data_IF_623502354084
#
_entry.id   IF_623502354084
#
_cell.length_a   1.000
_cell.length_b   1.000
_cell.length_c   1.000
_cell.angle_alpha   90.00
_cell.angle_beta   90.00
_cell.angle_gamma   90.00
#
_symmetry.space_group_name_H-M   'P 1'
#
loop_
_entity.id
_entity.type
_entity.pdbx_description
1 polymer ?
#
# COMPACT_ATOMS: atom_id res chain seq x y z
N UNK A 1 20.27 -48.93 28.98
CA UNK A 1 21.22 -49.06 29.66
C UNK A 1 22.12 -47.75 29.05
N UNK A 2 22.06 -46.93 30.01
CA UNK A 2 23.67 -46.57 30.57
C UNK A 2 25.03 -45.83 29.94
N UNK A 3 24.73 -44.50 29.80
CA UNK A 3 25.76 -43.86 30.09
C UNK A 3 25.74 -42.72 30.70
N UNK A 4 25.95 -42.38 31.90
CA UNK A 4 25.94 -41.14 32.75
C UNK A 4 27.42 -40.21 32.36
N UNK A 5 27.16 -39.50 32.95
CA UNK A 5 27.60 -38.09 33.77
C UNK A 5 29.07 -38.56 33.74
N UNK A 6 29.68 -37.22 33.44
CA UNK A 6 31.20 -37.04 34.34
C UNK A 6 31.07 -34.92 34.25
N UNK A 7 30.62 -34.58 35.59
CA UNK A 7 30.78 -33.24 36.21
C UNK A 7 32.55 -33.27 36.62
N UNK A 8 33.01 -31.81 35.84
CA UNK A 8 34.54 -31.94 36.38
C UNK A 8 34.06 -30.42 36.91
N UNK A 9 34.51 -30.59 38.63
CA UNK A 9 34.84 -28.78 39.17
C UNK A 9 36.10 -28.73 39.21
N UNK A 10 36.59 -27.30 38.58
CA UNK A 10 38.05 -27.02 38.71
C UNK A 10 38.00 -25.76 40.22
N UNK A 11 38.43 -26.13 41.27
CA UNK A 11 39.19 -24.97 42.14
C UNK A 11 39.86 -24.20 41.54
N UNK A 12 40.01 -23.14 41.75
CA UNK A 12 41.08 -22.36 41.55
C UNK A 12 41.55 -21.11 43.28
N UNK A 13 42.63 -21.77 43.21
CA UNK A 13 43.32 -21.44 44.01
C UNK A 13 43.48 -19.49 44.72
N UNK A 14 43.03 -18.85 45.68
CA UNK A 14 43.11 -17.60 45.74
C UNK A 14 44.60 -17.67 46.73
N UNK A 15 45.56 -16.61 46.22
CA UNK A 15 46.88 -16.28 46.55
C UNK A 15 46.58 -14.99 46.97
N UNK A 16 46.33 -15.01 48.05
CA UNK A 16 46.77 -13.63 49.04
C UNK A 16 48.07 -12.91 48.81
N UNK A 17 48.64 -11.91 47.92
CA UNK A 17 49.27 -10.66 48.49
C UNK A 17 49.52 -10.07 49.83
N UNK A 18 49.72 -9.91 50.30
CA UNK A 18 49.88 -8.81 51.67
C UNK A 18 50.93 -7.51 51.53
N UNK A 19 50.12 -6.57 50.54
CA UNK A 19 50.97 -5.52 50.26
C UNK A 19 51.06 -4.45 51.66
N UNK A 20 52.36 -4.08 52.50
CA UNK A 20 52.32 -3.07 53.30
C UNK A 20 52.19 -2.09 52.92
N UNK A 21 51.41 -1.04 54.16
CA UNK A 21 50.44 0.19 53.98
C UNK A 21 51.76 1.07 54.72
N UNK A 22 52.17 1.74 53.55
CA UNK A 22 53.41 3.06 53.96
C UNK A 22 52.23 4.08 53.99
N UNK A 23 52.15 4.52 55.03
CA UNK A 23 51.29 6.09 54.60
C UNK A 23 51.74 6.83 54.48
N UNK A 24 51.17 7.16 53.51
CA UNK A 24 51.85 8.50 52.19
C UNK A 24 50.71 9.71 52.73
N UNK A 25 50.85 10.84 53.69
CA UNK A 25 50.29 11.67 53.98
C UNK A 25 49.46 12.52 53.19
N UNK A 26 48.78 12.37 52.20
CA UNK A 26 48.22 13.32 50.96
C UNK A 26 47.95 14.97 51.16
N UNK A 27 48.15 15.71 50.85
CA UNK A 27 47.34 17.25 51.25
C UNK A 27 45.83 17.05 51.08
N UNK A 28 45.52 17.97 52.03
CA UNK A 28 44.04 17.96 52.23
C UNK A 28 43.17 18.89 50.95
N UNK A 29 42.79 18.14 50.22
CA UNK A 29 41.90 18.99 49.33
C UNK A 29 40.72 19.63 49.75
N UNK A 30 40.59 20.90 49.24
CA UNK A 30 39.66 21.93 49.82
C UNK A 30 38.30 21.36 49.62
N UNK A 31 36.87 21.60 49.92
CA UNK A 31 35.73 21.08 50.48
C UNK A 31 35.36 21.35 48.84
N UNK A 32 34.88 20.47 47.84
CA UNK A 32 34.29 21.07 46.68
C UNK A 32 33.22 22.07 46.70
N UNK A 33 33.50 22.96 46.20
CA UNK A 33 32.23 24.33 45.79
C UNK A 33 31.42 23.90 45.68
N UNK A 34 30.13 24.18 47.03
CA UNK A 34 28.66 23.97 46.65
C UNK A 34 27.92 24.32 45.14
N UNK A 35 28.36 23.30 44.77
CA UNK A 35 27.69 23.43 43.18
C UNK A 35 26.00 23.29 43.67
N UNK A 36 25.28 24.65 43.62
CA UNK A 36 23.87 25.18 42.71
C UNK A 36 23.61 24.28 42.21
N UNK A 37 23.03 23.08 42.78
CA UNK A 37 21.68 22.24 41.96
C UNK A 37 20.89 23.30 41.45
N UNK A 38 20.49 23.38 40.14
CA UNK A 38 19.56 24.11 39.42
C UNK A 38 18.05 23.49 40.15
N UNK A 39 17.79 24.23 40.79
CA UNK A 39 16.32 24.43 40.98
C UNK A 39 15.34 24.31 40.19
N UNK A 40 15.29 22.72 39.82
CA UNK A 40 13.94 22.66 38.83
C UNK A 40 12.83 22.98 39.84
N UNK A 41 11.82 24.26 39.08
CA UNK A 41 10.88 24.55 39.47
C UNK A 41 10.05 23.21 39.29
N UNK A 42 9.18 22.43 40.32
CA UNK A 42 8.25 21.68 39.51
C UNK A 42 7.40 22.42 38.76
N UNK A 43 7.40 21.16 37.24
CA UNK A 43 6.42 21.96 36.24
C UNK A 43 5.19 21.80 37.18
N UNK A 44 4.71 23.13 37.69
CA UNK A 44 2.82 22.80 38.24
C UNK A 44 2.22 23.23 37.10
N UNK A 45 2.35 22.70 35.60
CA UNK A 45 0.69 22.75 34.90
C UNK A 45 0.76 21.69 35.00
N UNK A 46 -0.32 21.25 36.13
CA UNK A 46 -1.43 20.53 36.47
C UNK A 46 -1.69 19.99 34.82
N UNK A 47 -1.21 18.13 34.66
CA UNK A 47 -1.50 17.85 33.43
C UNK A 47 -2.89 17.34 33.59
N UNK A 48 -3.61 17.87 32.50
CA UNK A 48 -4.95 17.64 32.73
C UNK A 48 -5.46 16.91 31.42
N UNK A 49 -5.57 15.53 32.02
CA UNK A 49 -6.08 14.55 30.96
C UNK A 49 -7.41 15.35 30.05
N UNK A 50 -7.03 14.64 28.58
CA UNK A 50 -8.33 15.30 27.84
C UNK A 50 -9.61 14.23 27.63
N UNK A 51 -10.89 14.91 27.26
CA UNK A 51 -11.88 13.97 27.42
C UNK A 51 -12.07 12.98 26.69
N UNK A 52 -12.22 11.81 27.41
CA UNK A 52 -11.91 10.56 26.62
C UNK A 52 -13.26 10.97 25.35
N UNK A 53 -14.00 11.12 25.66
CA UNK A 53 -15.18 11.61 24.45
C UNK A 53 -15.00 12.29 22.98
N UNK A 54 -14.32 13.51 23.85
CA UNK A 54 -13.77 14.25 22.75
C UNK A 54 -12.27 13.67 21.72
N UNK A 55 -11.74 12.98 22.70
CA UNK A 55 -10.82 12.67 21.93
C UNK A 55 -11.11 11.34 20.56
N UNK A 56 -11.82 10.37 21.45
CA UNK A 56 -12.25 9.86 20.38
C UNK A 56 -13.89 10.07 19.25
N UNK A 57 -14.07 11.01 19.68
CA UNK A 57 -15.33 11.51 18.87
C UNK A 57 -14.15 12.55 17.36
N UNK A 58 -13.13 12.64 17.39
CA UNK A 58 -12.69 12.95 16.45
C UNK A 58 -11.01 11.63 15.90
N UNK A 59 -11.36 10.95 16.32
CA UNK A 59 -10.19 9.67 16.29
C UNK A 59 -11.21 9.07 14.37
N UNK A 60 -10.45 8.86 13.98
CA UNK A 60 -10.53 7.99 12.64
C UNK A 60 -9.74 6.61 12.39
N UNK A 61 -9.82 5.29 11.93
CA UNK A 61 -8.79 4.22 12.34
C UNK A 61 -8.87 3.99 10.33
N UNK A 62 -7.46 3.74 9.79
CA UNK A 62 -7.27 3.10 8.44
C UNK A 62 -7.07 1.59 8.42
N UNK A 63 -7.25 0.90 8.11
CA UNK A 63 -6.35 -0.65 7.82
C UNK A 63 -6.06 -0.56 6.84
N UNK A 64 -4.71 -1.26 6.71
CA UNK A 64 -3.26 -1.38 5.30
C UNK A 64 -3.14 -2.88 5.66
N UNK A 65 -2.53 -2.76 4.80
CA UNK A 65 -1.58 -4.15 4.39
C UNK A 65 -0.16 -4.13 5.78
N UNK A 66 0.44 -5.49 5.94
CA UNK A 66 1.66 -5.57 6.28
C UNK A 66 2.71 -4.70 6.54
N UNK A 67 3.35 -3.98 7.38
CA UNK A 67 4.29 -2.94 7.27
C UNK A 67 5.59 -3.00 5.88
N UNK A 68 5.90 -1.79 5.63
CA UNK A 68 7.05 -1.81 4.65
C UNK A 68 6.61 -1.94 3.52
N UNK A 69 5.28 -2.04 3.00
CA UNK A 69 4.54 -2.09 1.81
C UNK A 69 4.02 -0.68 1.67
N UNK A 70 4.16 -0.28 0.27
CA UNK A 70 3.26 0.99 -0.09
C UNK A 70 1.81 1.59 0.46
N UNK A 71 1.23 0.84 0.80
CA UNK A 71 -0.19 1.08 1.51
C UNK A 71 -0.34 1.31 2.73
N UNK A 72 0.95 0.80 3.71
CA UNK A 72 0.86 1.41 4.96
C UNK A 72 1.95 2.45 5.25
N UNK A 73 2.41 2.88 3.85
CA UNK A 73 3.18 4.11 4.39
C UNK A 73 2.20 4.94 3.59
N UNK A 74 1.02 4.88 2.63
CA UNK A 74 0.14 5.63 2.45
C UNK A 74 -0.80 6.22 3.41
N UNK A 75 -1.11 4.85 5.04
CA UNK A 75 -2.20 5.27 5.84
C UNK A 75 -0.67 5.93 7.12
N UNK A 76 0.40 5.80 6.97
CA UNK A 76 1.03 6.71 7.89
C UNK A 76 1.44 8.46 7.56
N UNK A 77 1.47 8.66 6.17
CA UNK A 77 1.24 9.41 5.67
C UNK A 77 -0.12 10.25 5.88
N UNK A 78 -1.05 9.87 5.81
CA UNK A 78 -2.03 10.95 5.90
C UNK A 78 -2.32 10.94 7.31
N UNK A 79 -2.15 9.84 8.40
CA UNK A 79 -1.82 10.15 10.28
C UNK A 79 -0.60 11.73 9.80
N UNK A 80 0.28 11.76 9.20
CA UNK A 80 0.99 12.35 9.74
C UNK A 80 0.87 13.98 8.79
N UNK A 81 0.36 13.89 8.11
CA UNK A 81 -0.43 14.90 7.53
C UNK A 81 -1.60 15.45 8.35
N UNK A 82 -2.33 14.55 8.44
CA UNK A 82 -4.24 15.19 8.65
C UNK A 82 -4.40 15.32 10.30
N UNK A 83 -3.52 14.63 11.12
CA UNK A 83 -3.35 14.62 12.57
C UNK A 83 -3.65 15.91 13.33
N UNK A 84 -4.29 16.16 13.97
CA UNK A 84 -4.45 17.85 14.74
C UNK A 84 -4.61 17.27 16.00
N UNK A 85 -4.43 17.00 16.73
CA UNK A 85 -4.25 16.82 18.35
C UNK A 85 -5.63 16.44 18.68
N UNK A 86 -6.86 17.20 19.53
CA UNK A 86 -7.80 17.04 19.56
C UNK A 86 -8.86 16.89 18.66
N UNK A 87 -8.65 17.26 17.09
CA UNK A 87 -9.73 17.75 16.18
C UNK A 87 -10.01 16.68 15.37
N UNK A 88 -9.02 16.02 14.95
CA UNK A 88 -8.82 15.06 14.27
C UNK A 88 -7.33 14.33 14.61
N UNK A 89 -7.70 12.46 14.45
CA UNK A 89 -6.57 11.99 15.04
C UNK A 89 -6.94 10.66 14.03
N UNK A 90 -5.78 10.46 13.24
CA UNK A 90 -5.88 9.15 11.99
C UNK A 90 -4.89 8.32 12.38
N UNK A 91 -5.72 6.97 13.28
CA UNK A 91 -4.78 5.89 13.60
C UNK A 91 -4.87 4.76 12.03
N UNK A 92 -3.60 4.75 11.53
CA UNK A 92 -3.14 3.37 10.66
C UNK A 92 -3.24 2.00 11.88
N UNK A 93 -3.96 0.81 10.66
CA UNK A 93 -4.15 -0.20 11.77
C UNK A 93 -3.44 -1.34 10.82
N UNK A 94 -2.54 -2.02 11.23
CA UNK A 94 -1.77 -3.23 10.20
C UNK A 94 -2.99 -4.02 10.20
N UNK A 95 -3.00 -4.30 8.82
CA UNK A 95 -4.09 -5.49 8.21
C UNK A 95 -2.88 -6.54 7.56
N UNK A 96 -3.99 -7.58 6.48
CA UNK A 96 -2.98 -7.81 5.91
C UNK A 96 -3.30 -7.94 4.65
N UNK A 97 -3.93 -7.26 4.13
CA UNK A 97 -4.35 -7.01 2.82
C UNK A 97 -5.86 -6.35 1.85
N UNK A 98 -6.16 -6.49 0.83
CA UNK A 98 -7.07 -5.50 0.74
C UNK A 98 -8.31 -6.47 0.78
N UNK A 99 -8.28 -7.77 0.47
CA UNK A 99 -8.90 -8.99 0.38
C UNK A 99 -9.50 -8.95 2.19
N UNK A 100 -8.95 -8.51 3.14
CA UNK A 100 -8.85 -8.96 4.57
C UNK A 100 -9.52 -7.79 5.04
N UNK A 101 -9.02 -6.33 4.82
CA UNK A 101 -9.22 -5.21 4.30
C UNK A 101 -10.78 -5.18 4.28
N UNK A 102 -11.61 -5.77 3.40
CA UNK A 102 -13.05 -5.67 3.26
C UNK A 102 -13.65 -6.30 4.56
N UNK A 103 -12.93 -7.29 4.59
CA UNK A 103 -13.72 -8.03 5.88
C UNK A 103 -13.74 -7.48 7.29
N UNK A 104 -12.78 -6.30 7.29
CA UNK A 104 -12.49 -5.32 8.56
C UNK A 104 -13.62 -4.25 8.54
N UNK A 105 -13.76 -3.43 7.03
CA UNK A 105 -14.64 -2.78 6.82
C UNK A 105 -15.99 -2.82 7.31
N UNK A 106 -16.37 -4.21 6.72
CA UNK A 106 -17.66 -4.39 6.77
C UNK A 106 -18.17 -5.08 8.15
N UNK A 107 -17.33 -5.99 9.04
CA UNK A 107 -17.46 -5.93 10.86
C UNK A 107 -16.70 -6.07 11.56
N UNK A 108 -15.25 -5.35 11.17
CA UNK A 108 -14.83 -4.94 12.42
C UNK A 108 -15.20 -3.73 13.25
N UNK A 109 -16.04 -3.45 14.46
CA UNK A 109 -16.45 -2.16 15.28
C UNK A 109 -15.57 -1.07 15.21
N UNK A 110 -14.56 -0.88 15.04
CA UNK A 110 -13.50 -0.07 15.46
C UNK A 110 -12.70 0.56 14.07
N UNK A 111 -12.95 -0.08 13.08
CA UNK A 111 -12.54 -0.01 11.59
C UNK A 111 -13.30 1.32 10.16
N UNK A 112 -12.56 2.44 9.93
CA UNK A 112 -13.65 3.15 9.44
C UNK A 112 -13.84 3.44 8.11
N UNK A 113 -12.13 3.35 7.78
CA UNK A 113 -11.60 3.41 6.63
C UNK A 113 -10.90 2.02 5.96
N UNK A 114 -10.24 1.56 5.00
CA UNK A 114 -9.30 0.87 4.54
C UNK A 114 -8.78 1.51 2.84
N UNK A 115 -7.64 0.65 2.43
CA UNK A 115 -7.41 0.44 1.40
C UNK A 115 -7.70 -0.44 0.79
N UNK A 116 -8.50 -0.20 -0.26
CA UNK A 116 -8.52 -1.87 -0.99
C UNK A 116 -8.62 -1.57 -2.56
N UNK A 117 -8.01 -2.91 -3.45
CA UNK A 117 -7.79 -2.82 -4.95
C UNK A 117 -9.23 -2.91 -5.50
N UNK A 118 -9.26 -2.74 -6.40
CA UNK A 118 -10.35 -2.72 -7.40
C UNK A 118 -10.68 -3.66 -8.37
N UNK A 119 -10.24 -4.62 -7.87
CA UNK A 119 -10.14 -5.99 -8.62
C UNK A 119 -10.48 -7.24 -7.30
N UNK A 120 -10.60 -6.61 -6.16
CA UNK A 120 -10.99 -7.19 -4.72
C UNK A 120 -12.55 -7.76 -4.81
N UNK A 121 -13.83 -6.83 -5.42
CA UNK A 121 -15.00 -7.34 -5.74
C UNK A 121 -14.95 -8.16 -6.39
N UNK A 122 -14.35 -8.36 -7.92
CA UNK A 122 -14.14 -9.58 -8.61
C UNK A 122 -14.13 -10.69 -8.04
N UNK A 123 -12.95 -10.73 -6.99
CA UNK A 123 -12.89 -11.52 -6.29
C UNK A 123 -13.45 -12.37 -5.41
N UNK A 124 -14.17 -11.80 -4.57
CA UNK A 124 -15.33 -12.08 -4.04
C UNK A 124 -16.62 -12.38 -4.55
N UNK A 125 -16.91 -12.01 -6.10
CA UNK A 125 -17.75 -12.96 -6.64
C UNK A 125 -17.62 -14.07 -6.83
N UNK A 126 -15.86 -13.80 -7.63
CA UNK A 126 -15.25 -15.72 -7.94
C UNK A 126 -15.74 -16.80 -7.34
N UNK A 127 -14.91 -16.29 -5.74
CA UNK A 127 -14.75 -17.12 -4.39
C UNK A 127 -16.05 -17.60 -3.51
N UNK A 128 -16.62 -16.56 -3.53
CA UNK A 128 -18.07 -16.81 -2.90
C UNK A 128 -19.01 -16.67 -3.15
N UNK A 129 -19.32 -16.06 -4.28
CA UNK A 129 -20.39 -15.53 -4.98
C UNK A 129 -21.19 -14.31 -4.32
N UNK A 130 -20.44 -13.48 -3.90
CA UNK A 130 -20.81 -12.40 -2.74
C UNK A 130 -20.81 -10.88 -3.53
N UNK A 131 -21.67 -10.20 -3.88
CA UNK A 131 -21.50 -8.90 -4.50
C UNK A 131 -21.26 -8.26 -3.16
N UNK A 132 -19.95 -7.04 -3.20
CA UNK A 132 -19.71 -6.54 -1.81
C UNK A 132 -19.96 -4.66 -2.53
N UNK A 133 -19.87 -4.31 -3.35
CA UNK A 133 -19.79 -3.10 -3.76
C UNK A 133 -20.93 -2.29 -3.45
N UNK A 134 -22.25 -2.37 -3.40
CA UNK A 134 -23.50 -2.22 -2.43
C UNK A 134 -23.20 -1.46 -1.30
N UNK A 135 -22.35 -2.35 -0.33
CA UNK A 135 -21.72 -1.96 1.02
C UNK A 135 -20.93 -1.56 1.16
N UNK A 136 -19.71 -0.91 0.18
CA UNK A 136 -18.50 -0.10 0.28
C UNK A 136 -19.10 0.94 -0.52
N UNK A 137 -17.70 2.16 -0.30
CA UNK A 137 -18.26 3.28 -0.75
C UNK A 137 -16.60 3.44 -0.92
N UNK A 138 -16.00 3.99 -2.24
CA UNK A 138 -14.54 4.96 -2.37
C UNK A 138 -14.38 6.02 -1.58
N UNK A 139 -13.66 6.90 -1.21
CA UNK A 139 -13.19 8.09 -1.48
C UNK A 139 -13.10 8.88 -2.16
N UNK A 140 -11.77 8.01 -2.59
CA UNK A 140 -10.40 8.85 -3.88
C UNK A 140 -9.79 7.30 -4.30
N UNK A 141 -9.16 7.57 -5.23
CA UNK A 141 -8.00 6.59 -6.01
C UNK A 141 -6.80 7.29 -4.81
N UNK A 142 -6.27 6.21 -4.83
CA UNK A 142 -4.89 6.71 -4.48
C UNK A 142 -3.61 6.73 -5.51
N UNK A 143 -3.09 5.11 -5.61
CA UNK A 143 -2.37 4.99 -6.42
C UNK A 143 -2.59 3.19 -7.37
N UNK A 144 -1.67 2.93 -8.02
CA UNK A 144 -2.34 1.92 -8.98
C UNK A 144 -0.89 0.85 -7.92
N UNK A 145 -1.20 -0.42 -7.88
CA UNK A 145 -0.71 -1.75 -7.80
C UNK A 145 -0.27 -2.50 -9.61
N UNK A 146 0.66 -2.72 -10.30
CA UNK A 146 1.00 -3.41 -11.03
C UNK A 146 0.74 -4.87 -10.66
N UNK A 147 0.66 -5.51 -11.53
CA UNK A 147 0.96 -6.73 -11.52
C UNK A 147 1.65 -7.52 -11.94
N UNK A 148 2.64 -7.77 -11.16
CA UNK A 148 3.55 -8.59 -11.44
C UNK A 148 3.66 -10.37 -11.66
N UNK A 149 4.09 -10.87 -12.79
CA UNK A 149 4.03 -12.10 -13.13
C UNK A 149 5.55 -12.41 -13.43
N UNK A 150 6.32 -13.20 -12.59
CA UNK A 150 7.54 -13.56 -12.30
C UNK A 150 7.45 -15.18 -12.86
N UNK A 151 8.14 -15.34 -14.18
CA UNK A 151 8.33 -16.95 -14.30
C UNK A 151 10.00 -17.39 -15.71
N UNK A 152 9.97 -18.35 -15.88
CA UNK A 152 11.04 -18.59 -16.62
C UNK A 152 10.61 -18.26 -17.98
N UNK A 153 11.75 -18.34 -18.60
CA UNK A 153 11.57 -17.57 -20.01
C UNK A 153 11.05 -18.15 -21.03
N UNK A 154 10.57 -19.48 -20.71
CA UNK A 154 9.75 -19.95 -22.29
C UNK A 154 8.13 -19.40 -21.88
N UNK A 155 7.68 -18.50 -21.00
CA UNK A 155 6.61 -18.36 -20.11
C UNK A 155 6.56 -16.75 -20.53
N UNK A 156 6.14 -16.39 -22.02
CA UNK A 156 6.66 -15.17 -22.51
C UNK A 156 4.75 -14.13 -21.91
N UNK A 157 3.92 -14.57 -22.22
CA UNK A 157 3.04 -14.21 -22.30
C UNK A 157 1.71 -14.65 -20.95
N UNK A 158 1.31 -13.98 -20.46
CA UNK A 158 -0.14 -14.80 -19.48
C UNK A 158 -0.76 -16.05 -20.21
N UNK A 159 -0.82 -15.98 -21.30
CA UNK A 159 -1.73 -17.26 -22.24
C UNK A 159 -0.76 -18.72 -21.76
N UNK A 160 0.58 -18.64 -21.50
CA UNK A 160 1.03 -19.58 -21.62
C UNK A 160 0.89 -20.03 -20.53
N UNK A 161 0.44 -19.35 -19.01
CA UNK A 161 -0.03 -19.90 -17.78
C UNK A 161 -0.90 -21.10 -17.91
N UNK A 162 -1.46 -21.37 -19.10
CA UNK A 162 -3.05 -22.83 -19.73
C UNK A 162 -2.24 -23.66 -18.65
N UNK A 163 -3.01 -24.58 -18.19
CA UNK A 163 -2.48 -26.00 -17.15
C UNK A 163 -1.07 -25.30 -15.97
N UNK A 164 -0.70 -24.38 -15.99
CA UNK A 164 0.32 -24.00 -14.86
C UNK A 164 0.03 -24.04 -13.48
N UNK A 165 0.89 -24.15 -12.55
CA UNK A 165 0.70 -24.30 -11.04
C UNK A 165 1.50 -22.65 -11.21
N UNK A 166 0.40 -21.96 -10.23
CA UNK A 166 0.63 -20.39 -10.18
C UNK A 166 0.95 -20.34 -8.17
N UNK A 167 1.99 -19.63 -7.86
CA UNK A 167 2.30 -19.40 -6.78
C UNK A 167 1.82 -18.35 -6.57
N UNK A 168 0.56 -17.88 -5.90
CA UNK A 168 -0.15 -16.51 -5.62
C UNK A 168 -0.26 -16.45 -4.26
N UNK A 169 0.25 -15.58 -3.20
CA UNK A 169 0.25 -15.48 -1.58
C UNK A 169 -0.96 -14.92 -1.50
N UNK A 170 -1.81 -15.67 -0.78
CA UNK A 170 -3.01 -15.00 -0.08
C UNK A 170 -3.88 -14.07 -0.33
N UNK A 171 -3.08 -13.11 0.38
CA UNK A 171 -3.99 -11.64 0.87
C UNK A 171 -3.13 -10.69 -0.31
N UNK A 172 -2.30 -10.86 -1.11
CA UNK A 172 -1.69 -9.80 -1.71
C UNK A 172 -1.21 -10.42 -3.41
N UNK A 173 -1.82 -11.75 -3.73
CA UNK A 173 -1.43 -12.02 -5.15
C UNK A 173 -2.85 -12.98 -5.85
N UNK A 174 -3.41 -13.67 -4.55
CA UNK A 174 -4.42 -14.72 -5.18
C UNK A 174 -5.74 -13.85 -5.67
N UNK A 175 -5.86 -12.62 -5.14
CA UNK A 175 -7.56 -12.29 -5.64
C UNK A 175 -7.35 -11.58 -7.29
N UNK A 176 -5.95 -11.09 -7.32
CA UNK A 176 -5.30 -10.35 -8.68
C UNK A 176 -5.43 -11.50 -9.85
N UNK A 177 -4.53 -12.56 -9.23
CA UNK A 177 -4.78 -13.84 -10.09
C UNK A 177 -5.90 -14.83 -10.58
N UNK A 178 -6.79 -15.00 -8.96
CA UNK A 178 -8.05 -15.40 -9.84
C UNK A 178 -9.05 -14.24 -10.69
N UNK A 179 -8.83 -13.36 -10.29
CA UNK A 179 -9.71 -12.13 -11.33
C UNK A 179 -9.21 -12.28 -12.64
N UNK A 180 -7.73 -12.06 -12.85
CA UNK A 180 -7.03 -12.07 -14.23
C UNK A 180 -7.36 -13.81 -14.84
N UNK A 181 -6.82 -14.62 -14.57
CA UNK A 181 -7.45 -15.69 -15.00
C UNK A 181 -8.79 -16.23 -15.48
N UNK A 182 -9.41 -15.37 -14.50
CA UNK A 182 -10.84 -16.40 -14.75
C UNK A 182 -11.73 -15.34 -15.54
N UNK A 183 -11.14 -13.82 -16.10
CA UNK A 183 -11.17 -13.10 -16.77
C UNK A 183 -10.80 -13.68 -18.46
N UNK A 184 -9.47 -14.01 -18.15
CA UNK A 184 -9.09 -14.55 -19.61
C UNK A 184 -9.12 -15.59 -19.67
N UNK A 185 -9.71 -16.63 -19.35
CA UNK A 185 -10.21 -17.59 -19.85
C UNK A 185 -9.30 -18.90 -19.12
N UNK A 186 -8.36 -18.59 -18.44
CA UNK A 186 -6.73 -19.33 -18.62
C UNK A 186 -7.40 -20.56 -17.18
N UNK A 187 -6.92 -21.54 -17.23
CA UNK A 187 -7.08 -22.63 -16.30
C UNK A 187 -5.62 -22.85 -15.60
N UNK A 188 -5.53 -22.74 -14.26
CA UNK A 188 -4.52 -22.86 -13.79
C UNK A 188 -4.64 -23.77 -12.36
N UNK A 189 -3.55 -24.43 -11.71
CA UNK A 189 -3.29 -24.39 -10.28
C UNK A 189 -2.63 -23.66 -9.55
N UNK A 190 -3.25 -22.91 -8.28
CA UNK A 190 -3.04 -22.20 -7.25
C UNK A 190 -2.28 -22.93 -6.29
N UNK A 191 -0.74 -22.08 -6.16
CA UNK A 191 -0.46 -22.51 -4.80
C UNK A 191 -0.43 -21.27 -4.06
N UNK A 192 -0.51 -21.41 -2.74
CA UNK A 192 -0.41 -20.16 -2.04
C UNK A 192 -0.18 -20.58 -0.04
N UNK A 193 1.21 -21.33 -0.54
CA UNK A 193 1.36 -21.67 0.81
C UNK A 193 2.34 -20.42 1.54
N UNK A 194 2.57 -19.36 0.82
CA UNK A 194 3.27 -18.33 1.14
C UNK A 194 1.77 -17.32 1.76
N UNK A 195 1.64 -17.21 2.89
CA UNK A 195 1.23 -16.02 3.42
C UNK A 195 1.73 -14.90 3.39
N UNK A 196 1.93 -13.52 2.58
CA UNK A 196 2.44 -12.45 2.22
C UNK A 196 3.93 -12.67 1.96
N UNK A 197 4.61 -13.80 1.78
CA UNK A 197 6.08 -13.98 2.22
C UNK A 197 6.50 -14.02 0.49
N UNK A 198 7.09 -12.42 0.23
CA UNK A 198 7.63 -12.47 -1.60
C UNK A 198 8.62 -13.33 -1.47
N UNK A 199 9.54 -13.66 -0.27
CA UNK A 199 11.34 -14.16 -0.57
C UNK A 199 10.18 -16.03 -0.87
N UNK A 200 9.34 -16.26 -0.65
CA UNK A 200 9.14 -17.41 -0.33
C UNK A 200 8.23 -18.15 -1.91
N UNK A 201 7.36 -17.28 -1.76
CA UNK A 201 6.97 -17.25 -3.10
C UNK A 201 7.29 -17.61 -4.36
N UNK A 202 8.34 -15.95 -4.33
CA UNK A 202 9.16 -16.31 -5.83
C UNK A 202 10.75 -17.46 -5.83
N UNK A 203 11.19 -18.02 -4.25
CA UNK A 203 11.81 -19.31 -4.50
C UNK A 203 11.09 -20.83 -4.90
N UNK A 204 9.42 -20.72 -4.72
CA UNK A 204 9.31 -21.96 -5.93
C UNK A 204 9.41 -21.83 -6.98
N UNK A 205 9.65 -20.43 -7.73
CA UNK A 205 9.70 -20.47 -8.85
C UNK A 205 10.77 -20.85 -9.48
N UNK A 206 12.16 -20.39 -8.60
CA UNK A 206 13.23 -20.94 -8.59
C UNK A 206 13.67 -22.35 -8.86
N UNK A 207 13.14 -22.92 -7.49
CA UNK A 207 13.41 -24.01 -7.33
C UNK A 207 12.43 -25.32 -8.17
N UNK A 208 11.90 -24.75 -9.14
CA UNK A 208 10.80 -25.63 -10.24
C UNK A 208 9.56 -25.85 -9.48
N UNK A 209 9.10 -25.80 -8.17
CA UNK A 209 8.10 -26.03 -7.81
C UNK A 209 6.65 -25.17 -8.19
N UNK A 210 6.81 -24.09 -8.41
CA UNK A 210 5.75 -23.52 -9.63
C UNK A 210 6.35 -22.90 -10.42
N UNK A 211 5.60 -22.97 -11.30
CA UNK A 211 5.67 -22.69 -12.43
C UNK A 211 5.80 -20.56 -13.23
N UNK A 212 5.18 -20.52 -12.27
CA UNK A 212 5.25 -18.91 -11.82
C UNK A 212 4.74 -18.21 -10.99
N UNK A 213 4.65 -16.98 -10.39
CA UNK A 213 4.79 -16.06 -8.98
C UNK A 213 3.96 -14.88 -9.61
N UNK A 214 2.78 -14.36 -9.23
CA UNK A 214 2.02 -13.39 -9.30
C UNK A 214 1.57 -12.78 -7.99
N UNK A 215 2.04 -10.53 -8.05
CA UNK A 215 1.51 -10.04 -7.22
C UNK A 215 1.12 -9.05 -7.53
N UNK A 216 0.80 -8.75 -6.89
CA UNK A 216 -0.38 -6.90 -7.17
C UNK A 216 0.02 -6.09 -6.24
N UNK A 217 1.49 -5.08 -6.77
CA UNK A 217 2.12 -4.35 -5.77
C UNK A 217 2.39 -2.66 -6.89
N UNK A 218 2.79 -1.94 -6.00
CA UNK A 218 3.20 -0.64 -6.35
C UNK A 218 4.96 -1.16 -7.11
N UNK A 219 4.66 -1.04 -8.16
CA UNK A 219 6.30 -0.81 -8.59
C UNK A 219 6.94 0.30 -8.18
N UNK A 220 8.36 0.60 -8.41
CA UNK A 220 9.03 -0.93 -8.00
C UNK A 220 9.44 -1.82 -7.40
N UNK A 221 8.68 -2.76 -7.17
CA UNK A 221 9.64 -4.04 -6.07
C UNK A 221 10.84 -4.36 -6.03
N UNK A 222 11.33 -3.96 -4.94
CA UNK A 222 12.58 -4.04 -4.29
C UNK A 222 13.03 -5.68 -4.82
N UNK A 223 12.38 -6.91 -4.26
CA UNK A 223 13.05 -8.11 -4.20
C UNK A 223 12.84 -8.48 -5.91
N UNK A 224 11.92 -7.91 -6.99
CA UNK A 224 12.13 -8.14 -7.87
C UNK A 224 13.49 -7.36 -9.03
N UNK A 225 13.74 -6.44 -8.31
CA UNK A 225 14.53 -4.98 -8.67
C UNK A 225 15.98 -5.81 -8.65
N UNK A 226 16.29 -6.42 -7.43
CA UNK A 226 17.13 -6.61 -6.89
C UNK A 226 17.75 -8.35 -6.70
N UNK A 227 16.61 -9.05 -7.55
CA UNK A 227 16.96 -10.71 -7.75
C UNK A 227 18.29 -10.76 -8.65
N UNK A 228 18.92 -11.74 -7.91
CA UNK A 228 20.30 -12.12 -8.76
C UNK A 228 19.52 -13.25 -9.87
N UNK A 229 19.55 -12.83 -10.99
CA UNK A 229 19.08 -13.58 -12.10
C UNK A 229 20.35 -14.06 -13.10
N UNK A 230 20.79 -15.00 -12.53
CA UNK A 230 22.26 -15.51 -13.14
C UNK A 230 21.84 -15.82 -14.70
N UNK A 231 22.05 -15.83 -15.66
CA UNK A 231 21.66 -16.37 -17.08
C UNK A 231 20.31 -15.76 -16.93
N UNK A 232 20.21 -14.87 -16.66
CA UNK A 232 18.56 -14.02 -17.39
C UNK A 232 17.09 -15.51 -17.02
N UNK A 233 17.14 -16.42 -16.19
CA UNK A 233 16.21 -17.56 -16.23
C UNK A 233 14.82 -17.10 -15.99
N UNK A 234 14.72 -16.59 -15.64
CA UNK A 234 13.69 -15.45 -14.91
C UNK A 234 13.28 -14.27 -15.84
N UNK A 235 12.23 -14.33 -15.95
CA UNK A 235 11.64 -12.53 -16.71
C UNK A 235 10.16 -12.25 -16.23
N UNK A 236 9.94 -10.95 -16.00
CA UNK A 236 8.28 -10.50 -16.23
C UNK A 236 7.55 -10.97 -17.33
N UNK A 237 6.41 -11.69 -17.35
CA UNK A 237 5.71 -12.01 -18.18
C UNK A 237 4.99 -11.21 -18.61
N UNK A 238 4.40 -10.75 -19.85
CA UNK A 238 3.70 -9.46 -20.57
C UNK A 238 2.27 -10.13 -19.99
N UNK A 239 1.39 -9.34 -19.71
CA UNK A 239 -0.24 -9.58 -19.57
C UNK A 239 -0.52 -7.92 -20.34
N UNK A 240 -1.06 -8.43 -21.76
CA UNK A 240 -1.44 -7.89 -22.82
C UNK A 240 -2.78 -7.31 -22.39
N UNK A 241 -3.08 -5.61 -22.49
CA UNK A 241 -4.41 -4.90 -22.36
C UNK A 241 -5.61 -5.50 -22.76
N UNK A 242 -6.14 -6.70 -22.35
CA UNK A 242 -7.12 -7.12 -23.08
C UNK A 242 -8.62 -6.69 -23.07
N UNK A 243 -9.63 -6.76 -23.67
CA UNK A 243 -10.74 -6.18 -23.47
C UNK A 243 -11.59 -6.48 -22.10
N UNK A 244 -10.77 -8.10 -22.17
CA UNK A 244 -11.87 -8.53 -21.12
C UNK A 244 -11.28 -8.46 -19.32
N UNK A 245 -10.41 -7.21 -19.74
CA UNK A 245 -9.82 -6.66 -18.40
C UNK A 245 -9.81 -5.25 -18.10
N UNK A 246 -10.22 -4.76 -19.12
CA UNK A 246 -10.31 -3.03 -19.08
C UNK A 246 -11.39 -2.09 -18.18
N UNK A 247 -12.38 -3.19 -17.42
CA UNK A 247 -13.23 -2.77 -16.80
C UNK A 247 -12.92 -3.14 -15.26
N UNK A 248 -11.41 -3.89 -14.67
CA UNK A 248 -11.19 -3.91 -13.56
C UNK A 248 -9.87 -3.25 -13.45
N UNK A 249 -9.05 -3.26 -14.69
CA UNK A 249 -7.89 -2.65 -14.93
C UNK A 249 -7.16 -1.62 -15.59
N UNK A 250 -6.33 -0.68 -15.39
CA UNK A 250 -5.88 -0.05 -15.92
C UNK A 250 -4.70 -0.48 -16.87
N UNK A 251 -4.37 -0.29 -18.35
CA UNK A 251 -2.73 -0.58 -18.70
C UNK A 251 -1.60 0.21 -18.11
N UNK A 252 -0.41 -0.71 -18.29
CA UNK A 252 0.75 -0.47 -17.53
C UNK A 252 1.68 -0.71 -18.18
N UNK A 253 3.22 -0.58 -17.66
CA UNK A 253 3.84 -1.30 -17.99
C UNK A 253 5.59 -1.50 -17.59
N UNK A 254 6.31 -2.15 -17.39
CA UNK A 254 7.46 -2.20 -16.70
C UNK A 254 8.62 -2.03 -17.55
N UNK A 255 9.79 -1.36 -17.56
CA UNK A 255 10.76 -0.69 -18.29
C UNK A 255 12.10 -1.75 -17.41
N UNK A 256 13.01 -1.43 -18.71
CA UNK A 256 14.60 -2.21 -18.28
C UNK A 256 14.83 -1.57 -16.83
N UNK A 257 14.96 0.06 -16.64
CA UNK A 257 15.38 1.15 -15.56
C UNK A 257 14.45 0.17 -14.44
N UNK A 258 13.29 0.04 -14.46
CA UNK A 258 13.16 -0.19 -13.35
C UNK A 258 13.48 -1.64 -12.88
N UNK A 259 13.35 -2.96 -13.71
CA UNK A 259 13.50 -3.81 -13.32
C UNK A 259 15.45 -4.93 -14.67
N UNK A 260 16.40 -4.18 -14.16
CA UNK A 260 17.22 -4.10 -15.28
C UNK A 260 17.50 -5.89 -15.33
N UNK A 261 17.16 -6.82 -14.48
CA UNK A 261 17.53 -7.68 -14.07
C UNK A 261 16.40 -8.64 -14.69
N UNK A 262 15.77 -8.58 -15.02
CA UNK A 262 14.29 -9.17 -15.31
C UNK A 262 13.83 -8.97 -16.97
N UNK A 263 14.48 -7.48 -17.49
CA UNK A 263 14.01 -7.09 -18.67
C UNK A 263 15.29 -6.71 -19.58
N UNK A 264 15.35 -7.20 -20.46
CA UNK A 264 16.50 -7.10 -21.27
C UNK A 264 16.84 -5.31 -21.32
N UNK A 265 18.32 -4.71 -21.75
CA UNK A 265 18.11 -3.26 -22.16
C UNK A 265 17.39 -2.52 -22.86
N UNK A 266 16.76 -1.40 -22.76
CA UNK A 266 15.65 -0.40 -23.91
C UNK A 266 14.32 -1.50 -24.06
N UNK A 267 14.12 -2.31 -23.83
CA UNK A 267 12.56 -3.13 -23.84
C UNK A 267 12.07 -2.86 -22.34
N UNK A 268 10.82 -3.05 -22.64
CA UNK A 268 9.43 -3.10 -21.76
C UNK A 268 8.52 -3.90 -21.88
N UNK A 269 8.11 -4.29 -20.88
CA UNK A 269 7.05 -5.12 -20.80
C UNK A 269 6.14 -4.62 -19.96
N UNK A 270 4.71 -5.05 -21.28
CA UNK A 270 3.02 -4.96 -20.81
C UNK A 270 2.43 -5.74 -19.71
N UNK A 271 2.16 -4.70 -19.07
CA UNK A 271 1.25 -4.93 -17.53
C UNK A 271 0.32 -4.67 -17.61
N UNK A 272 -0.61 -4.87 -16.61
CA UNK A 272 -2.14 -4.24 -16.13
C UNK A 272 -2.07 -3.43 -14.82
N UNK A 273 -2.71 -2.64 -14.05
CA UNK A 273 -2.72 -2.22 -12.91
C UNK A 273 -4.05 -2.10 -12.05
N UNK A 274 -4.09 -2.73 -11.07
CA UNK A 274 -5.19 -2.65 -10.23
C UNK A 274 -5.16 -0.87 -9.68
N UNK A 275 -6.18 -0.45 -9.29
CA UNK A 275 -6.58 1.16 -8.35
C UNK A 275 -6.09 0.56 -6.95
N UNK A 276 -5.40 1.22 -6.32
CA UNK A 276 -5.71 1.18 -4.72
C UNK A 276 -6.94 2.29 -4.11
N UNK A 277 -7.50 2.33 -3.80
CA UNK A 277 -8.87 3.05 -3.24
C UNK A 277 -8.72 3.13 -1.86
N UNK A 278 -8.63 4.66 -0.83
CA UNK A 278 -9.39 4.71 0.29
C UNK A 278 -11.01 4.09 -0.06
N UNK A 279 -11.40 3.38 0.63
CA UNK A 279 -12.73 3.40 0.57
C UNK A 279 -13.16 3.00 2.15
N UNK A 280 -14.56 3.11 2.52
CA UNK A 280 -15.38 3.14 3.63
C UNK A 280 -16.58 2.34 3.89
N UNK A 281 -17.24 1.72 5.06
CA UNK A 281 -18.52 0.80 4.68
C UNK A 281 -19.48 2.14 4.35
N UNK A 282 -20.41 1.68 3.71
CA UNK A 282 -21.43 2.74 2.73
C UNK A 282 -22.39 3.42 4.43
N UNK A 283 -21.94 4.15 5.44
CA UNK A 283 -22.73 4.19 7.03
C UNK A 283 -23.72 5.47 5.88
N UNK A 284 -24.63 5.36 6.88
CA UNK A 284 -26.07 6.51 6.46
C UNK A 284 -25.59 7.68 6.82
N UNK A 285 -25.88 8.98 6.38
CA UNK A 285 -25.81 10.30 6.10
C UNK A 285 -25.86 10.47 7.56
N UNK A 286 -26.33 10.45 8.91
CA UNK A 286 -26.63 11.03 9.90
C UNK A 286 -25.84 9.80 10.85
N UNK A 287 -25.37 9.39 11.09
CA UNK A 287 -24.64 8.46 12.09
C UNK A 287 -23.22 8.65 12.19
N UNK A 288 -22.78 8.46 13.74
CA UNK A 288 -21.61 9.05 14.37
C UNK A 288 -20.41 8.58 13.28
N UNK A 289 -20.70 8.04 12.84
CA UNK A 289 -19.37 6.95 11.54
C UNK A 289 -19.17 8.06 10.38
N UNK A 290 -20.48 7.94 9.63
CA UNK A 290 -20.53 9.21 8.80
C UNK A 290 -19.77 10.51 8.84
N UNK A 291 -19.96 10.79 10.21
CA UNK A 291 -19.92 12.25 10.27
C UNK A 291 -18.44 12.15 10.57
N UNK A 292 -17.65 11.14 11.34
CA UNK A 292 -15.99 11.21 11.68
C UNK A 292 -15.70 11.04 10.20
N UNK A 293 -15.82 9.93 9.18
CA UNK A 293 -15.53 10.41 7.78
C UNK A 293 -15.93 11.25 6.90
N UNK A 294 -16.55 11.71 7.04
CA UNK A 294 -17.06 12.87 6.31
C UNK A 294 -15.85 14.33 7.01
N UNK A 295 -15.82 14.10 8.27
CA UNK A 295 -14.61 15.00 8.46
C UNK A 295 -13.09 15.01 8.00
N UNK A 296 -13.18 13.59 8.45
CA UNK A 296 -11.94 13.43 7.55
C UNK A 296 -11.71 13.68 5.95
N UNK A 297 -12.27 13.24 5.27
CA UNK A 297 -12.83 13.84 3.93
C UNK A 297 -12.30 15.10 3.63
N UNK A 298 -13.14 16.08 4.39
CA UNK A 298 -12.96 17.58 4.22
C UNK A 298 -11.20 17.54 4.35
N UNK A 299 -10.86 17.44 6.05
CA UNK A 299 -8.84 17.40 6.20
C UNK A 299 -8.44 16.77 4.70
N UNK A 300 -8.76 15.84 4.17
CA UNK A 300 -8.41 15.17 3.20
C UNK A 300 -7.77 15.53 1.89
N UNK A 301 -8.98 16.21 1.44
CA UNK A 301 -9.48 16.67 0.19
C UNK A 301 -8.70 18.61 0.10
N UNK A 302 -9.06 19.15 1.26
CA UNK A 302 -8.44 20.52 1.33
C UNK A 302 -6.66 20.45 1.54
N UNK A 303 -6.11 18.76 1.86
CA UNK A 303 -4.80 19.03 1.77
C UNK A 303 -4.20 18.41 0.61
N UNK A 304 -4.97 17.73 -0.15
CA UNK A 304 -4.53 16.93 -0.94
C UNK A 304 -2.99 17.29 -1.34
N UNK A 305 -2.62 18.65 -1.94
CA UNK A 305 -1.81 18.98 -2.43
C UNK A 305 -0.26 19.14 -1.43
N UNK A 306 -0.47 18.81 -0.54
CA UNK A 306 0.58 18.20 0.74
C UNK A 306 1.08 17.04 0.68
N UNK A 307 0.70 16.14 0.16
CA UNK A 307 1.24 15.00 -0.32
C UNK A 307 1.59 14.79 -1.30
N UNK A 308 2.10 15.17 -2.90
CA UNK A 308 2.65 14.85 -3.48
C UNK A 308 4.35 15.24 -3.26
N UNK A 309 4.48 16.08 -2.06
CA UNK A 309 5.92 16.52 -1.71
C UNK A 309 6.93 15.28 -0.67
N UNK A 310 7.75 15.29 -1.19
CA UNK A 310 9.05 14.45 -0.14
C UNK A 310 8.67 14.69 1.51
N UNK A 311 8.67 14.15 2.36
CA UNK A 311 9.16 12.61 2.36
C UNK A 311 8.28 11.99 2.15
N UNK A 312 7.50 12.17 1.66
CA UNK A 312 6.16 11.04 1.40
C UNK A 312 6.14 10.25 0.10
N UNK A 313 5.25 8.89 0.36
CA UNK A 313 5.66 8.03 -0.91
C UNK A 313 5.10 8.91 -2.38
N UNK A 314 6.41 8.45 -3.17
CA UNK A 314 6.42 8.71 -4.15
C UNK A 314 5.02 8.79 -5.49
N UNK A 315 4.30 7.69 -5.04
CA UNK A 315 3.20 7.40 -5.70
C UNK A 315 1.85 8.09 -5.41
N UNK A 316 2.04 8.91 -4.38
CA UNK A 316 1.00 10.46 -3.77
C UNK A 316 1.13 11.14 -5.29
N UNK A 317 1.91 11.19 -6.27
CA UNK A 317 1.31 12.49 -7.42
C UNK A 317 0.48 11.21 -8.44
N UNK A 318 0.01 9.76 -7.89
CA UNK A 318 -1.04 9.43 -8.62
C UNK A 318 -2.25 9.36 -7.79
N UNK A 319 -2.42 9.98 -6.85
CA UNK A 319 -3.55 10.21 -6.42
C UNK A 319 -4.32 11.27 -6.65
N UNK A 320 -6.00 10.49 -7.32
CA UNK A 320 -6.87 11.80 -7.43
C UNK A 320 -8.09 11.58 -6.33
N UNK A 321 -8.48 12.61 -6.29
CA UNK A 321 -9.91 12.88 -5.65
C UNK A 321 -11.12 13.23 -6.61
N UNK A 322 -11.02 13.39 -7.84
CA UNK A 322 -11.65 13.49 -9.41
C UNK A 322 -12.26 12.29 -9.56
N UNK A 323 -10.89 11.02 -9.51
CA UNK A 323 -10.69 10.13 -10.21
C UNK A 323 -12.34 9.44 -10.06
N UNK A 324 -12.87 8.62 -11.18
CA UNK A 324 -14.19 8.03 -11.50
C UNK A 324 -13.47 6.18 -11.53
N UNK A 325 -14.32 5.85 -10.69
CA UNK A 325 -13.90 4.23 -10.68
C UNK A 325 -14.82 3.41 -11.05
N UNK A 326 -14.96 2.68 -12.19
CA UNK A 326 -15.82 1.56 -13.01
C UNK A 326 -16.17 0.57 -11.38
N UNK A 327 -17.57 0.75 -11.50
CA UNK A 327 -18.09 -0.79 -10.48
C UNK A 327 -17.89 -0.07 -9.76
N UNK A 328 -17.67 1.29 -8.62
CA UNK A 328 -17.54 1.45 -7.36
C UNK A 328 -18.55 3.35 -7.34
N UNK A 329 -19.03 2.94 -6.25
CA UNK A 329 -19.89 3.82 -5.90
C UNK A 329 -18.98 4.92 -4.67
N UNK A 330 -18.81 6.68 -4.80
CA UNK A 330 -17.91 7.31 -4.13
C UNK A 330 -18.77 7.36 -2.67
N UNK A 331 -18.45 7.30 -1.99
CA UNK A 331 -19.06 7.58 -0.26
C UNK A 331 -19.46 9.23 -0.33
N UNK A 332 -20.61 9.48 0.08
CA UNK A 332 -21.38 10.78 -0.48
C UNK A 332 -20.81 11.93 0.14
N UNK A 333 -20.08 11.71 1.54
CA UNK A 333 -19.59 13.61 1.64
C UNK A 333 -18.11 13.72 0.94
N UNK A 334 -17.52 12.38 -0.20
CA UNK A 334 -16.42 12.66 -1.13
C UNK A 334 -17.64 13.79 -2.04
N UNK A 335 -18.58 12.93 -2.75
CA UNK A 335 -19.04 13.88 -3.13
C UNK A 335 -19.46 15.20 -3.65
N UNK A 336 -20.38 15.22 -2.31
CA UNK A 336 -20.67 16.52 -2.27
C UNK A 336 -20.03 17.33 -1.53
N UNK A 337 -18.44 17.15 -1.03
CA UNK A 337 -17.34 17.86 -1.13
C UNK A 337 -16.82 18.30 -2.70
N UNK A 338 -16.96 17.40 -3.69
CA UNK A 338 -16.26 17.74 -4.91
C UNK A 338 -17.42 18.75 -5.62
N UNK A 339 -18.92 18.18 -5.41
CA UNK A 339 -19.77 19.24 -5.79
C UNK A 339 -19.89 20.95 -5.77
N UNK A 340 -19.17 20.62 -4.20
CA UNK A 340 -19.37 22.46 -3.34
C UNK A 340 -17.90 23.45 -3.80
N UNK A 341 -16.85 22.45 -3.65
CA UNK A 341 -15.77 22.91 -4.48
C UNK A 341 -15.45 22.64 -5.78
N UNK A 342 -16.16 22.45 -7.02
CA UNK A 342 -16.40 22.17 -8.17
C UNK A 342 -15.49 23.30 -9.11
N UNK A 343 -15.91 25.17 -8.59
CA UNK A 343 -14.83 25.85 -9.24
C UNK A 343 -13.75 25.81 -9.22
N UNK A 344 -12.91 25.35 -8.10
CA UNK A 344 -11.51 25.03 -7.60
C UNK A 344 -10.81 23.73 -8.38
N UNK A 345 -11.99 22.75 -7.86
CA UNK A 345 -10.99 21.88 -8.55
C UNK A 345 -10.97 21.88 -10.37
N UNK A 346 -12.39 22.38 -10.86
CA UNK A 346 -12.80 22.60 -12.39
C UNK A 346 -11.73 23.09 -13.08
N UNK A 347 -11.02 23.83 -12.93
CA UNK A 347 -10.13 24.68 -13.17
C UNK A 347 -8.51 23.93 -13.78
N UNK A 348 -8.34 23.12 -12.83
CA UNK A 348 -7.09 22.44 -13.11
C UNK A 348 -7.69 21.02 -13.84
N UNK A 349 -9.19 20.69 -13.57
CA UNK A 349 -9.32 19.30 -14.42
C UNK A 349 -9.85 19.88 -15.60
N UNK A 350 -10.39 20.89 -15.79
CA UNK A 350 -10.81 21.30 -17.07
C UNK A 350 -9.61 21.59 -17.91
N UNK A 351 -8.40 22.46 -17.74
CA UNK A 351 -7.29 22.71 -18.36
C UNK A 351 -6.77 21.33 -18.69
N UNK A 352 -6.90 20.35 -17.82
CA UNK A 352 -6.12 18.48 -18.09
C UNK A 352 -7.16 18.09 -19.02
N UNK A 353 -8.33 18.37 -18.96
CA UNK A 353 -9.58 17.44 -20.08
C UNK A 353 -9.72 18.34 -21.45
N UNK A 354 -9.18 19.55 -21.25
CA UNK A 354 -9.25 19.91 -23.19
C UNK A 354 -8.18 19.33 -23.38
N UNK A 355 -6.60 19.59 -22.36
CA UNK A 355 -5.29 18.63 -23.51
C UNK A 355 -5.84 17.46 -24.03
N UNK A 356 -6.77 16.43 -22.91
CA UNK A 356 -7.44 15.31 -23.19
C UNK A 356 -7.59 14.98 -24.35
N UNK A 357 -8.90 16.36 -24.45
CA UNK A 357 -9.86 16.17 -25.67
C UNK A 357 -9.17 16.18 -26.87
N UNK A 358 -7.91 17.57 -26.69
CA UNK A 358 -6.80 17.63 -28.18
C UNK A 358 -6.15 16.50 -28.35
N UNK A 359 -5.99 15.74 -27.29
CA UNK A 359 -4.51 14.60 -27.60
C UNK A 359 -5.70 13.54 -28.46
N UNK A 360 -7.15 13.14 -28.01
CA UNK A 360 -7.99 12.35 -28.58
C UNK A 360 -8.42 12.46 -30.02
N UNK A 361 -8.61 13.86 -30.45
CA UNK A 361 -8.81 14.19 -31.64
C UNK A 361 -7.75 14.46 -32.41
N UNK A 362 -6.44 14.63 -32.27
CA UNK A 362 -5.09 14.36 -32.82
C UNK A 362 -4.87 12.47 -32.93
N UNK A 363 -5.42 11.79 -31.86
CA UNK A 363 -5.72 10.55 -32.10
C UNK A 363 -6.86 10.04 -33.09
N UNK A 364 -7.72 10.59 -33.76
CA UNK A 364 -8.31 10.06 -34.34
C UNK A 364 -9.81 9.74 -33.94
N UNK A 365 -10.03 10.03 -32.72
CA UNK A 365 -11.27 10.33 -32.37
C UNK A 365 -12.37 11.36 -31.73
N UNK A 366 -12.37 12.50 -32.20
CA UNK A 366 -13.02 13.75 -32.58
C UNK A 366 -14.38 13.20 -31.55
N UNK A 367 -15.26 12.27 -31.64
CA UNK A 367 -16.22 12.22 -31.02
C UNK A 367 -16.66 11.25 -30.04
N UNK A 368 -16.29 11.57 -29.11
CA UNK A 368 -16.04 10.44 -28.09
C UNK A 368 -17.57 10.55 -26.96
N UNK A 369 -18.07 9.57 -26.71
CA UNK A 369 -19.09 9.74 -25.57
C UNK A 369 -18.32 10.26 -23.95
N UNK A 370 -19.22 10.67 -23.13
CA UNK A 370 -18.73 11.37 -21.92
C UNK A 370 -18.11 9.96 -21.12
N UNK A 371 -18.87 9.25 -21.41
CA UNK A 371 -18.30 7.77 -20.74
C UNK A 371 -17.13 7.11 -21.23
N UNK A 372 -16.85 6.90 -22.36
CA UNK A 372 -15.49 6.63 -23.22
C UNK A 372 -14.38 7.79 -22.74
N UNK A 373 -15.26 9.10 -22.82
CA UNK A 373 -14.02 10.13 -22.72
C UNK A 373 -12.98 9.72 -21.22
N UNK A 374 -14.10 9.90 -20.13
CA UNK A 374 -14.18 9.70 -18.94
C UNK A 374 -12.97 8.75 -18.92
N UNK A 375 -13.53 7.30 -19.67
CA UNK A 375 -12.57 5.86 -19.11
C UNK A 375 -10.99 6.11 -19.85
N UNK A 376 -11.15 6.72 -21.23
CA UNK A 376 -9.63 7.10 -22.03
C UNK A 376 -9.03 8.31 -21.05
N UNK A 377 -9.75 9.10 -20.44
CA UNK A 377 -9.21 10.24 -19.36
C UNK A 377 -8.18 9.92 -18.70
N UNK A 378 -8.72 8.31 -17.74
CA UNK A 378 -7.51 8.04 -17.12
C UNK A 378 -6.56 7.09 -17.63
N UNK A 379 -7.03 6.63 -18.70
CA UNK A 379 -5.80 6.37 -19.54
C UNK A 379 -4.43 7.27 -19.99
N UNK A 380 -4.92 8.30 -20.75
CA UNK A 380 -4.03 9.67 -20.56
C UNK A 380 -3.81 10.46 -19.89
N UNK A 381 -4.05 10.58 -17.91
CA UNK A 381 -3.53 10.78 -16.95
C UNK A 381 -2.19 9.82 -16.72
N UNK A 382 -2.61 8.21 -17.04
CA UNK A 382 -1.09 7.43 -16.49
C UNK A 382 -0.10 8.09 -18.04
N UNK A 383 -0.73 8.34 -19.18
CA UNK A 383 0.46 8.53 -20.23
C UNK A 383 0.91 9.63 -20.02
N UNK A 384 0.55 10.75 -19.38
CA UNK A 384 0.97 12.27 -19.72
C UNK A 384 1.93 12.28 -18.47
N UNK A 385 1.62 11.12 -17.20
CA UNK A 385 2.80 11.08 -16.21
C UNK A 385 4.02 10.29 -16.91
N UNK A 386 4.31 9.28 -17.89
CA UNK A 386 5.27 8.70 -18.43
C UNK A 386 5.99 9.59 -19.25
N UNK A 387 5.70 11.03 -19.83
CA UNK A 387 5.85 11.61 -20.94
C UNK A 387 6.31 12.89 -19.84
N UNK A 388 6.25 13.08 -19.07
CA UNK A 388 7.10 14.20 -18.18
C UNK A 388 8.48 14.23 -17.30
N UNK A 389 8.62 12.29 -17.28
CA UNK A 389 9.89 12.07 -16.68
C UNK A 389 11.11 11.94 -18.04
#
# INVERSE_FOLDING_TARGET
MEYLMRIALAAAAASLWLYDATAQTTPAVPPPATSQQPSFSPLTTRWTFPDPGAVNAGTVTIITAPAGGAKSVFAADMARVLDEKDKLRVLPVLGKGPVQNVIDLLYLKSIDMGLVATDVPEFYKIQYGADITDRLRYIMKLYNDEIHIIAPTEIKTVFDLEGKRIEAPKDVGLYSAKAIFSRLHINVTYDSTYLNDDTGALQQVIDGKADAWIVGTAKVMPIARNLKNENRRLHLVSIPYDKRLQDLYLPSEFSSDEYPNLIPPGETVDTVAAGILLASFNWPDKTDRYQKVAKFVDALFSRIGEFPKPPRHPKWKEASITAVVPGWQRFKAAQDWLDTHAQQVGAADQASLSKFREFMAQQGHPNLSQEDLVKLYAQFQEWNRRTKN
#
